data_IF_576491641181
#
_entry.id   IF_576491641181
#
_cell.length_a   1.000
_cell.length_b   1.000
_cell.length_c   1.000
_cell.angle_alpha   90.00
_cell.angle_beta   90.00
_cell.angle_gamma   90.00
#
_symmetry.space_group_name_H-M   'P 1'
#
loop_
_entity.id
_entity.type
_entity.pdbx_description
1 polymer ?
#
# COMPACT_ATOMS: atom_id res chain seq x y z
N UNK A 1 -19.01 -28.14 -9.78
CA UNK A 1 -17.96 -29.33 -9.40
C UNK A 1 -16.52 -28.98 -9.57
N UNK A 2 -16.90 -29.34 -11.27
CA UNK A 2 -15.41 -28.87 -11.97
C UNK A 2 -14.33 -27.89 -11.47
N UNK A 3 -15.07 -26.67 -11.24
CA UNK A 3 -14.16 -25.33 -10.68
C UNK A 3 -13.37 -25.65 -9.02
N UNK A 4 -13.85 -26.59 -8.39
CA UNK A 4 -13.21 -26.70 -6.78
C UNK A 4 -12.28 -28.08 -7.57
N UNK A 5 -12.58 -29.18 -8.17
CA UNK A 5 -11.75 -30.16 -9.02
C UNK A 5 -10.85 -29.43 -9.37
N UNK A 6 -10.93 -28.85 -10.38
CA UNK A 6 -9.25 -28.12 -11.35
C UNK A 6 -8.89 -27.18 -10.49
N UNK A 7 -9.64 -26.13 -10.09
CA UNK A 7 -8.81 -24.79 -9.75
C UNK A 7 -8.43 -24.52 -8.46
N UNK A 8 -7.71 -23.96 -8.01
CA UNK A 8 -6.94 -23.42 -6.35
C UNK A 8 -8.67 -23.19 -6.03
N UNK A 9 -8.85 -24.11 -5.14
CA UNK A 9 -9.57 -23.81 -3.58
C UNK A 9 -9.12 -24.22 -2.46
N UNK A 10 -8.52 -23.31 -2.17
CA UNK A 10 -7.96 -23.34 -0.72
C UNK A 10 -9.06 -23.47 0.64
N UNK A 11 -8.29 -24.00 1.78
CA UNK A 11 -9.58 -24.54 2.59
C UNK A 11 -9.85 -23.14 3.51
N UNK A 12 -10.68 -23.24 5.09
CA UNK A 12 -10.89 -21.97 5.73
C UNK A 12 -9.44 -21.83 6.32
N UNK A 13 -8.89 -22.62 6.81
CA UNK A 13 -7.70 -22.44 7.88
C UNK A 13 -6.44 -21.95 7.14
N UNK A 14 -6.52 -22.38 5.81
CA UNK A 14 -5.29 -21.58 5.31
C UNK A 14 -5.41 -19.76 4.58
N UNK A 15 -6.56 -19.56 5.31
CA UNK A 15 -6.61 -17.55 5.35
C UNK A 15 -5.70 -17.38 5.70
N UNK A 16 -3.93 -17.75 6.45
CA UNK A 16 -2.58 -16.90 6.23
C UNK A 16 -1.85 -16.58 5.24
N UNK A 17 -1.99 -17.56 4.45
CA UNK A 17 -1.35 -17.33 3.42
C UNK A 17 -1.97 -15.81 2.81
N UNK A 18 -3.07 -15.77 2.90
CA UNK A 18 -3.51 -14.38 2.45
C UNK A 18 -2.83 -13.04 3.09
N UNK A 19 -1.99 -12.92 4.45
CA UNK A 19 -1.60 -12.10 5.23
C UNK A 19 0.14 -12.26 4.53
N UNK A 20 0.38 -13.93 4.76
CA UNK A 20 1.76 -13.80 4.10
C UNK A 20 2.21 -13.34 2.61
N UNK A 21 0.87 -13.14 1.71
CA UNK A 21 1.31 -12.98 0.00
C UNK A 21 1.41 -11.24 0.50
N UNK A 22 0.67 -10.77 1.36
CA UNK A 22 0.68 -9.41 1.78
C UNK A 22 1.96 -8.67 2.59
N UNK A 23 2.54 -9.42 3.10
CA UNK A 23 4.43 -9.27 3.60
C UNK A 23 5.29 -9.59 3.08
N UNK A 24 5.34 -10.81 1.81
CA UNK A 24 5.95 -10.94 0.80
C UNK A 24 6.61 -9.08 -0.32
N UNK A 25 8.20 -9.12 -0.67
CA UNK A 25 8.20 -7.78 -1.34
C UNK A 25 8.09 -8.45 -2.60
N UNK A 26 6.88 -8.08 -2.68
CA UNK A 26 6.45 -8.56 -3.85
C UNK A 26 5.08 -7.57 -4.81
N UNK A 27 4.56 -7.09 -5.76
CA UNK A 27 3.58 -6.47 -6.07
C UNK A 27 2.30 -6.40 -5.26
N UNK A 28 2.29 -7.85 -4.70
CA UNK A 28 0.78 -8.13 -4.08
C UNK A 28 0.90 -7.77 -2.66
N UNK A 29 2.00 -7.44 -2.40
CA UNK A 29 2.28 -7.17 -1.25
C UNK A 29 3.28 -5.60 -1.09
N UNK A 30 3.12 -4.94 -2.07
CA UNK A 30 3.23 -3.24 -2.25
C UNK A 30 3.25 -2.92 -0.96
N UNK A 31 3.90 -1.43 -1.08
CA UNK A 31 4.13 -0.53 0.28
C UNK A 31 2.38 -0.12 0.30
N UNK A 32 1.94 0.24 -0.81
CA UNK A 32 0.57 1.01 -0.98
C UNK A 32 -0.24 0.10 -0.10
N UNK A 33 -0.16 -1.24 -0.82
CA UNK A 33 -1.30 -2.41 -0.25
C UNK A 33 -1.48 -3.11 1.15
N UNK A 34 -0.12 -2.74 2.06
CA UNK A 34 0.24 -3.20 2.98
C UNK A 34 0.03 -2.00 3.69
N UNK A 35 0.55 -1.01 3.41
CA UNK A 35 -0.17 0.44 4.58
C UNK A 35 -2.07 0.61 4.87
N UNK A 36 -2.85 0.35 3.55
CA UNK A 36 -3.82 0.20 3.60
C UNK A 36 -4.76 -0.67 4.48
N UNK A 37 -4.30 -1.87 4.94
CA UNK A 37 -4.50 -3.23 5.67
C UNK A 37 -4.41 -2.62 6.63
N UNK A 38 -2.82 -2.64 6.90
CA UNK A 38 -2.63 -2.06 8.91
C UNK A 38 -3.29 -0.57 9.20
N UNK A 39 -3.38 -0.05 8.48
CA UNK A 39 -4.36 1.57 9.06
C UNK A 39 -5.48 1.15 9.19
N UNK A 40 -6.14 0.23 8.15
CA UNK A 40 -7.76 -0.55 8.67
C UNK A 40 -7.69 -1.20 10.12
N UNK A 41 -6.73 -1.89 10.22
CA UNK A 41 -6.46 -2.68 11.58
C UNK A 41 -6.26 -1.99 12.41
N UNK A 42 -5.21 -0.98 12.67
CA UNK A 42 -4.99 0.18 13.87
C UNK A 42 -6.20 1.00 14.06
N UNK A 43 -7.22 1.32 12.53
CA UNK A 43 -8.49 2.13 12.75
C UNK A 43 -9.38 0.97 13.69
N UNK A 44 -9.71 -0.20 13.19
CA UNK A 44 -10.17 -0.82 14.00
C UNK A 44 -9.84 -1.49 15.51
N UNK A 45 -8.65 -1.67 15.69
CA UNK A 45 -8.04 -2.11 17.17
C UNK A 45 -8.78 -1.08 18.27
N UNK A 46 -8.39 0.44 17.45
CA UNK A 46 -8.12 1.50 18.57
C UNK A 46 -9.52 2.05 18.74
N UNK A 47 -10.50 1.81 17.63
CA UNK A 47 -12.04 1.88 17.80
C UNK A 47 -13.00 0.87 18.78
N UNK A 48 -12.45 -0.10 18.84
CA UNK A 48 -12.62 -1.32 19.43
C UNK A 48 -12.24 -0.94 21.07
N UNK A 49 -10.70 -0.71 21.46
CA UNK A 49 -9.80 -0.70 22.58
C UNK A 49 -10.85 0.62 23.06
N UNK A 50 -11.39 1.81 22.62
CA UNK A 50 -11.90 3.21 23.22
C UNK A 50 -13.36 2.32 23.49
N UNK A 51 -13.97 1.77 22.85
CA UNK A 51 -15.37 1.42 23.08
C UNK A 51 -15.22 0.19 24.09
N UNK A 52 -14.53 -0.36 23.87
CA UNK A 52 -14.39 -1.35 25.72
C UNK A 52 -13.74 -0.27 27.20
N UNK A 53 -13.14 0.32 26.72
CA UNK A 53 -12.51 1.03 27.83
C UNK A 53 -13.72 2.10 28.53
N UNK A 54 -14.28 2.62 27.31
CA UNK A 54 -15.42 3.45 27.89
C UNK A 54 -17.00 3.71 27.35
N UNK A 55 -17.22 2.05 27.41
CA UNK A 55 -18.72 1.83 26.75
C UNK A 55 -19.17 2.26 25.35
N UNK A 56 -18.18 3.17 24.52
CA UNK A 56 -18.40 4.07 23.52
C UNK A 56 -17.47 4.77 23.19
N UNK A 57 -17.49 5.56 22.12
CA UNK A 57 -16.54 6.29 21.75
C UNK A 57 -16.96 7.80 22.02
N UNK A 58 -16.30 8.51 22.77
CA UNK A 58 -17.03 9.77 23.31
C UNK A 58 -17.37 10.82 22.09
N UNK A 59 -18.09 11.53 21.65
CA UNK A 59 -18.89 12.36 20.47
C UNK A 59 -19.23 11.76 19.67
N UNK A 60 -19.17 10.25 19.76
CA UNK A 60 -20.48 9.26 18.17
C UNK A 60 -21.72 8.66 19.23
N UNK A 61 -22.58 8.10 18.14
CA UNK A 61 -23.73 7.57 18.78
C UNK A 61 -23.27 6.19 18.50
N UNK A 62 -23.27 5.86 19.72
CA UNK A 62 -22.99 4.10 19.98
C UNK A 62 -23.76 3.17 19.63
N UNK A 63 -24.86 3.16 18.82
CA UNK A 63 -25.45 2.15 18.13
C UNK A 63 -24.80 1.78 16.47
N UNK A 64 -24.73 2.94 15.66
CA UNK A 64 -23.91 2.89 14.52
C UNK A 64 -22.43 2.72 14.77
N UNK A 65 -21.72 3.22 15.31
CA UNK A 65 -20.66 2.92 16.09
C UNK A 65 -20.47 1.42 16.17
N UNK A 66 -21.17 1.39 16.99
CA UNK A 66 -21.01 -0.59 17.38
C UNK A 66 -21.13 -1.26 15.72
N UNK A 67 -22.07 -1.12 15.15
CA UNK A 67 -22.65 -1.89 13.88
C UNK A 67 -21.68 -1.63 12.75
N UNK A 68 -20.68 -0.37 12.69
CA UNK A 68 -19.50 -0.19 11.85
C UNK A 68 -18.52 -1.34 12.34
N UNK A 69 -17.76 -1.17 13.42
CA UNK A 69 -17.38 -1.95 14.04
C UNK A 69 -17.56 -3.65 13.79
N UNK A 70 -18.67 -3.89 14.50
CA UNK A 70 -19.19 -5.26 14.44
C UNK A 70 -19.02 -5.97 12.84
N UNK A 71 -19.53 -4.81 11.79
CA UNK A 71 -19.55 -5.37 10.15
C UNK A 71 -17.94 -5.63 9.88
N UNK A 72 -17.42 -4.91 9.99
CA UNK A 72 -16.31 -4.83 10.15
C UNK A 72 -15.48 -6.51 10.20
N UNK A 73 -15.45 -6.56 11.47
CA UNK A 73 -14.96 -7.91 12.34
C UNK A 73 -15.61 -8.80 11.57
N UNK A 74 -17.07 -8.57 11.12
CA UNK A 74 -17.77 -9.76 10.66
C UNK A 74 -17.29 -10.56 9.19
N UNK A 75 -17.07 -9.07 8.53
CA UNK A 75 -16.49 -9.13 7.37
C UNK A 75 -14.93 -9.85 6.86
N UNK A 76 -14.39 -9.74 7.76
CA UNK A 76 -12.76 -9.94 8.06
C UNK A 76 -13.09 -11.75 8.16
N UNK A 77 -13.82 -12.01 9.27
CA UNK A 77 -14.19 -13.75 9.57
C UNK A 77 -15.02 -14.43 8.49
N UNK A 78 -15.85 -13.59 7.73
CA UNK A 78 -16.41 -14.32 6.61
C UNK A 78 -15.70 -14.65 5.42
N UNK A 79 -14.84 -13.47 4.99
CA UNK A 79 -13.24 -13.62 4.06
C UNK A 79 -13.03 -14.77 3.87
N UNK A 80 -12.32 -15.63 5.39
CA UNK A 80 -11.70 -16.91 5.44
C UNK A 80 -12.35 -17.80 4.70
N UNK A 81 -13.50 -17.94 4.55
CA UNK A 81 -14.33 -18.74 3.95
C UNK A 81 -14.82 -18.82 2.00
N UNK A 82 -13.57 -18.11 2.00
CA UNK A 82 -13.31 -17.37 0.08
C UNK A 82 -12.55 -18.64 -0.30
N UNK A 83 -12.42 -19.87 -1.39
CA UNK A 83 -11.60 -20.26 -1.86
C UNK A 83 -10.24 -19.81 -2.67
N UNK A 84 -10.31 -18.31 -2.73
CA UNK A 84 -8.93 -18.04 -2.99
C UNK A 84 -8.43 -16.78 -2.30
N UNK A 85 -7.51 -16.71 -1.79
CA UNK A 85 -6.92 -15.99 -0.97
C UNK A 85 -5.72 -14.87 -1.53
N UNK A 86 -6.33 -13.91 -2.11
CA UNK A 86 -5.68 -12.90 -2.97
C UNK A 86 -5.67 -11.55 -2.03
N UNK A 87 -4.68 -10.68 -1.89
CA UNK A 87 -4.47 -9.68 -1.54
C UNK A 87 -5.61 -8.60 -2.21
N UNK A 88 -5.91 -8.65 -2.88
CA UNK A 88 -6.35 -7.60 -4.24
C UNK A 88 -8.04 -7.49 -3.21
N UNK A 89 -8.32 -8.92 -2.64
CA UNK A 89 -9.72 -9.32 -1.89
C UNK A 89 -10.08 -8.10 -1.10
N UNK A 90 -8.58 -7.52 -0.51
CA UNK A 90 -8.83 -6.79 0.72
C UNK A 90 -9.38 -5.06 0.24
N UNK A 91 -9.34 -4.73 -1.04
CA UNK A 91 -10.27 -3.92 -1.99
C UNK A 91 -11.95 -3.88 -1.23
N UNK A 92 -12.62 -4.78 -0.87
CA UNK A 92 -14.16 -4.93 -0.34
C UNK A 92 -13.96 -4.09 0.83
N UNK A 93 -12.91 -3.62 1.38
CA UNK A 93 -13.01 -2.65 2.73
C UNK A 93 -12.87 -1.36 2.65
N UNK A 94 -12.33 -0.92 1.44
CA UNK A 94 -12.02 0.53 1.21
C UNK A 94 -13.12 1.43 1.80
N UNK A 95 -14.75 0.97 1.12
CA UNK A 95 -15.74 1.89 1.90
C UNK A 95 -16.25 1.81 3.75
N UNK A 96 -15.64 0.77 4.11
CA UNK A 96 -15.56 0.11 5.81
C UNK A 96 -14.62 0.97 6.05
N UNK A 97 -13.01 1.19 5.78
CA UNK A 97 -11.78 2.13 6.30
C UNK A 97 -11.62 3.57 6.11
N UNK A 98 -12.69 4.42 5.50
CA UNK A 98 -12.96 5.76 5.63
C UNK A 98 -13.79 5.86 6.60
N UNK A 99 -15.09 5.18 7.02
CA UNK A 99 -15.61 5.31 7.95
C UNK A 99 -15.26 4.87 9.74
N UNK A 100 -14.58 3.72 9.56
CA UNK A 100 -13.67 3.50 10.83
C UNK A 100 -12.44 4.22 10.68
N UNK A 101 -11.73 4.61 9.52
CA UNK A 101 -10.81 5.97 9.99
C UNK A 101 -11.49 7.17 10.66
N UNK A 102 -12.60 7.27 10.20
CA UNK A 102 -13.30 8.64 11.23
C UNK A 102 -14.06 8.16 12.03
N UNK A 103 -14.07 7.09 12.65
CA UNK A 103 -14.18 7.04 14.21
C UNK A 103 -12.89 7.16 14.95
N UNK A 104 -11.55 6.25 14.22
CA UNK A 104 -10.61 6.16 15.00
C UNK A 104 -10.09 8.13 15.49
N UNK A 105 -10.20 8.74 14.18
CA UNK A 105 -10.06 9.87 14.23
C UNK A 105 -10.55 10.54 15.70
N UNK A 106 -12.00 10.18 16.16
CA UNK A 106 -12.81 10.65 16.75
C UNK A 106 -12.04 10.28 18.21
N UNK A 107 -11.95 9.00 17.97
CA UNK A 107 -11.26 8.56 19.47
C UNK A 107 -9.97 8.97 20.35
N UNK A 108 -9.32 9.27 18.98
CA UNK A 108 -7.65 10.21 19.50
C UNK A 108 -7.10 10.74 20.06
N UNK A 109 -8.57 11.98 19.79
CA UNK A 109 -8.56 13.57 20.13
C UNK A 109 -8.33 14.08 21.13
N UNK A 110 -7.95 14.86 21.64
CA UNK A 110 -8.00 15.04 23.09
C UNK A 110 -8.61 15.39 24.41
N UNK A 111 -10.00 15.42 22.98
CA UNK A 111 -11.28 15.41 24.05
C UNK A 111 -11.49 14.19 24.52
N UNK A 112 -11.18 12.64 23.63
CA UNK A 112 -11.57 11.63 24.22
C UNK A 112 -10.57 10.92 24.53
N UNK A 113 -9.19 11.33 24.18
CA UNK A 113 -8.04 10.45 24.66
C UNK A 113 -7.58 11.30 25.20
N UNK A 114 -7.75 11.55 26.62
CA UNK A 114 -6.86 13.11 27.53
C UNK A 114 -5.53 13.07 27.84
N UNK A 115 -5.07 11.45 27.97
CA UNK A 115 -3.93 11.33 28.40
C UNK A 115 -2.68 11.49 27.78
N UNK A 116 -1.61 12.52 27.17
CA UNK A 116 -0.20 12.57 26.00
C UNK A 116 -0.04 11.43 26.12
N UNK A 117 0.34 10.61 26.73
CA UNK A 117 0.96 9.67 26.93
C UNK A 117 0.23 8.24 25.82
N UNK A 118 -0.87 8.14 26.16
CA UNK A 118 -1.35 7.12 25.08
C UNK A 118 -1.87 7.76 23.57
N UNK A 119 -1.60 9.65 23.16
CA UNK A 119 -2.15 9.81 22.27
C UNK A 119 -0.50 9.81 21.70
N UNK A 120 0.47 9.88 22.37
CA UNK A 120 1.75 9.87 21.67
C UNK A 120 2.42 8.51 21.59
N UNK A 121 1.78 7.20 22.36
CA UNK A 121 1.74 5.72 21.95
C UNK A 121 1.12 5.71 20.73
N UNK A 122 -0.07 6.05 20.46
CA UNK A 122 -1.06 6.01 19.07
C UNK A 122 0.02 6.55 17.94
N UNK A 123 0.60 8.17 18.27
CA UNK A 123 1.57 8.09 17.72
C UNK A 123 2.87 7.56 16.77
N UNK A 124 3.42 6.83 17.83
CA UNK A 124 4.28 5.63 17.73
C UNK A 124 3.71 4.62 17.25
N UNK A 125 2.67 3.73 17.40
CA UNK A 125 2.10 2.84 16.94
C UNK A 125 1.54 3.21 15.09
N UNK A 126 1.16 4.40 14.60
CA UNK A 126 1.49 4.65 13.49
C UNK A 126 2.85 4.76 12.68
N UNK A 127 3.41 5.47 13.34
CA UNK A 127 5.14 5.81 12.71
C UNK A 127 5.36 3.97 12.10
N UNK A 128 5.57 3.55 13.15
CA UNK A 128 5.62 2.19 13.40
C UNK A 128 4.81 0.77 12.30
N UNK A 129 3.72 1.03 12.03
CA UNK A 129 2.75 0.93 10.26
C UNK A 129 3.45 1.43 9.44
N UNK A 130 3.73 2.78 9.45
CA UNK A 130 4.09 3.54 8.39
C UNK A 130 6.03 2.67 8.04
N UNK A 131 6.35 2.29 9.02
CA UNK A 131 8.27 1.68 8.70
C UNK A 131 7.45 0.47 8.50
N UNK A 132 6.67 -0.70 8.52
CA UNK A 132 6.54 -1.49 8.31
C UNK A 132 5.54 -1.75 7.00
N UNK A 133 5.10 -1.05 6.42
CA UNK A 133 4.39 -0.45 5.29
C UNK A 133 5.73 -0.19 4.10
N UNK A 134 6.72 0.38 4.44
CA UNK A 134 8.10 0.71 3.65
C UNK A 134 9.27 0.18 3.68
N UNK A 135 8.66 -1.42 4.16
CA UNK A 135 9.52 -2.35 4.33
C UNK A 135 8.95 -3.62 3.04
N UNK A 136 9.00 -2.77 2.11
CA UNK A 136 8.78 -3.25 0.46
C UNK A 136 9.00 -2.39 -0.90
N UNK A 137 8.65 -3.29 -1.80
CA UNK A 137 8.60 -2.35 -3.32
C UNK A 137 7.68 -1.47 -3.45
N UNK A 138 7.50 -0.70 -4.03
CA UNK A 138 6.55 0.45 -5.03
C UNK A 138 6.35 -0.54 -5.82
N UNK A 139 5.81 -1.60 -5.96
CA UNK A 139 5.80 -2.17 -7.30
C UNK A 139 4.24 -2.41 -7.94
N UNK A 140 3.96 -2.40 -9.25
CA UNK A 140 2.50 -2.24 -9.31
C UNK A 140 2.26 -3.20 -10.94
N UNK A 141 1.19 -3.50 -11.25
CA UNK A 141 0.68 -4.68 -12.17
C UNK A 141 1.46 -4.34 -13.26
N UNK A 142 2.10 -5.49 -14.01
CA UNK A 142 2.46 -5.48 -15.48
C UNK A 142 3.01 -4.18 -16.06
N UNK A 143 2.24 -3.67 -16.87
CA UNK A 143 2.62 -2.39 -17.53
C UNK A 143 2.56 -1.13 -16.55
N UNK A 144 1.83 -0.96 -15.53
CA UNK A 144 1.78 -0.48 -14.97
C UNK A 144 3.37 0.13 -13.89
N UNK A 145 4.39 -0.89 -14.10
CA UNK A 145 5.28 -0.92 -13.26
C UNK A 145 6.56 0.16 -14.15
N UNK A 146 6.48 0.07 -15.00
CA UNK A 146 7.01 0.96 -16.22
C UNK A 146 7.50 2.35 -15.82
N UNK A 147 8.88 2.48 -15.19
CA UNK A 147 9.09 3.53 -14.82
C UNK A 147 9.07 4.15 -13.18
N UNK A 148 8.31 3.47 -12.59
CA UNK A 148 7.74 3.68 -11.04
C UNK A 148 9.28 4.01 -10.50
N UNK A 149 9.53 4.51 -9.66
CA UNK A 149 10.63 4.52 -8.45
C UNK A 149 10.77 3.51 -7.57
N UNK A 150 11.65 2.85 -7.19
CA UNK A 150 11.54 1.45 -6.63
C UNK A 150 11.10 0.65 -6.35
N UNK A 151 10.31 0.18 -7.91
CA UNK A 151 9.85 -0.63 -8.04
C UNK A 151 10.11 -2.43 -7.77
N UNK A 152 11.24 -2.23 -8.07
CA UNK A 152 12.07 -3.30 -7.46
C UNK A 152 13.14 -3.63 -6.50
N UNK A 153 12.87 -2.44 -5.88
CA UNK A 153 13.98 -2.02 -4.32
C UNK A 153 13.20 -1.43 -3.44
N UNK A 154 13.69 -1.55 -2.24
CA UNK A 154 13.49 -0.97 -1.41
C UNK A 154 13.24 0.64 -1.11
N UNK A 155 12.34 1.65 -0.84
CA UNK A 155 12.30 3.40 -0.77
C UNK A 155 13.07 3.25 0.20
N UNK A 156 14.04 4.39 -0.28
CA UNK A 156 15.26 4.80 0.44
C UNK A 156 15.95 6.47 0.08
N UNK A 157 16.43 6.94 0.99
CA UNK A 157 17.40 8.16 0.59
C UNK A 157 18.59 8.55 1.64
N UNK A 158 19.82 7.60 0.87
CA UNK A 158 20.92 7.60 1.71
C UNK A 158 20.32 6.27 2.83
N UNK A 159 19.69 6.17 3.48
CA UNK A 159 18.96 5.08 4.50
C UNK A 159 17.67 4.86 3.87
N UNK A 160 17.45 3.50 3.89
CA UNK A 160 15.90 3.05 3.96
C UNK A 160 14.85 3.82 4.66
N UNK A 161 13.69 4.26 4.05
CA UNK A 161 12.73 4.72 4.62
C UNK A 161 12.47 3.81 5.98
N UNK A 162 12.13 2.77 5.89
CA UNK A 162 11.69 1.88 6.71
C UNK A 162 12.52 2.40 8.35
N UNK A 163 13.83 2.20 7.75
CA UNK A 163 15.02 2.39 9.22
C UNK A 163 14.83 3.56 9.87
N UNK A 164 14.79 5.15 9.12
CA UNK A 164 14.46 6.31 9.45
C UNK A 164 12.98 6.13 10.13
N UNK A 165 12.08 5.64 9.76
CA UNK A 165 10.92 5.69 10.76
C UNK A 165 10.71 4.73 11.71
N UNK A 166 11.18 3.70 12.13
CA UNK A 166 11.79 2.56 13.09
C UNK A 166 12.09 3.24 14.23
N UNK A 167 13.76 4.41 13.33
CA UNK A 167 14.02 5.37 14.74
C UNK A 167 12.89 6.05 14.98
N UNK A 168 12.42 7.08 14.50
CA UNK A 168 11.48 8.25 14.58
C UNK A 168 10.25 7.22 15.82
N UNK A 169 9.98 5.93 15.14
CA UNK A 169 8.83 5.41 16.52
C UNK A 169 9.67 4.99 18.16
N UNK A 170 10.56 4.90 17.47
CA UNK A 170 11.62 4.46 19.02
C UNK A 170 11.91 5.58 19.85
N UNK A 171 12.10 6.58 18.94
CA UNK A 171 11.77 8.00 19.90
C UNK A 171 10.78 8.45 20.10
N UNK A 172 9.99 8.28 19.51
CA UNK A 172 8.62 8.40 20.30
C UNK A 172 7.99 7.71 20.90
N UNK A 173 8.24 6.72 21.11
CA UNK A 173 8.19 5.61 22.50
C UNK A 173 9.12 5.89 23.89
N UNK A 174 10.36 6.37 23.02
CA UNK A 174 11.37 7.32 24.66
C UNK A 174 10.67 8.21 24.88
N UNK A 175 10.00 9.35 24.38
CA UNK A 175 8.91 10.22 24.79
C UNK A 175 7.49 10.11 25.71
N UNK A 176 6.84 8.73 24.93
CA UNK A 176 5.79 8.25 25.77
C UNK A 176 5.98 7.43 27.39
N UNK A 177 6.99 7.18 26.96
CA UNK A 177 7.79 6.53 28.36
C UNK A 177 8.08 7.40 29.20
N UNK A 178 8.65 8.41 28.77
CA UNK A 178 9.28 9.94 29.71
C UNK A 178 8.18 10.56 29.95
N UNK A 179 6.99 10.30 29.23
CA UNK A 179 5.50 11.05 29.43
C UNK A 179 5.02 10.12 30.75
N UNK A 180 4.99 8.66 30.55
CA UNK A 180 4.77 7.81 31.55
C UNK A 180 5.56 7.74 33.54
N UNK A 181 6.89 8.43 33.07
CA UNK A 181 7.63 8.64 34.64
C UNK A 181 7.17 9.56 34.94
N UNK A 182 7.44 11.30 34.53
CA UNK A 182 7.06 12.11 34.61
C UNK A 182 5.23 12.51 34.21
N UNK A 183 4.63 12.41 35.77
CA UNK A 183 3.43 12.85 35.95
C UNK A 183 3.37 14.12 36.38
N UNK A 184 3.28 14.78 34.78
CA UNK A 184 2.66 16.09 34.13
C UNK A 184 0.89 15.59 34.35
N UNK A 185 0.29 16.57 35.86
CA UNK A 185 -0.99 17.09 35.58
C UNK A 185 -1.36 17.61 34.57
N UNK A 186 -2.66 17.73 33.98
CA UNK A 186 -3.49 18.30 33.42
C UNK A 186 -2.82 19.71 32.57
N UNK A 187 -2.49 19.52 31.64
CA UNK A 187 -1.84 20.65 30.51
C UNK A 187 -2.55 21.89 30.38
N UNK A 188 -2.33 22.93 30.39
CA UNK A 188 -3.00 24.12 29.93
C UNK A 188 -2.93 24.14 28.37
N UNK A 189 -3.68 23.92 28.00
CA UNK A 189 -4.04 23.88 26.36
C UNK A 189 -3.23 25.48 25.29
N UNK A 190 -2.05 25.69 25.06
CA UNK A 190 -1.33 26.62 25.16
C UNK A 190 -1.60 26.67 23.31
N UNK A 191 -2.98 27.09 22.94
CA UNK A 191 -3.02 27.44 21.81
C UNK A 191 -2.07 27.81 20.49
N UNK A 192 -1.15 26.76 20.24
CA UNK A 192 -0.20 26.79 19.12
C UNK A 192 -1.19 26.23 18.52
N UNK A 193 -1.16 26.81 16.91
CA UNK A 193 -1.82 26.06 15.65
C UNK A 193 -1.13 24.66 15.48
N UNK A 194 0.33 24.67 15.61
CA UNK A 194 1.38 23.29 14.88
C UNK A 194 0.53 22.04 15.61
N UNK A 195 0.24 22.29 17.71
CA UNK A 195 0.02 21.32 18.29
C UNK A 195 -1.58 20.65 17.52
N UNK A 196 -2.79 21.35 16.53
CA UNK A 196 -3.67 20.99 16.15
C UNK A 196 -3.16 20.12 14.96
N UNK A 197 -2.60 20.47 13.81
CA UNK A 197 -2.20 19.00 13.03
C UNK A 197 -1.55 18.19 13.31
N UNK A 198 -0.66 18.15 14.98
CA UNK A 198 0.16 16.92 15.32
C UNK A 198 -1.24 16.27 15.69
N UNK A 199 -2.10 16.41 15.72
CA UNK A 199 -3.28 15.77 17.01
C UNK A 199 -4.13 14.71 15.89
N UNK A 200 -3.37 14.40 14.56
CA UNK A 200 -3.96 13.67 13.57
C UNK A 200 -3.01 12.73 13.05
N UNK A 201 -2.19 11.90 13.56
CA UNK A 201 -1.00 11.36 13.15
C UNK A 201 -1.55 10.22 11.82
N UNK A 202 -2.69 9.38 11.79
CA UNK A 202 -3.36 8.50 11.11
C UNK A 202 -3.61 9.55 10.09
N UNK A 203 -4.27 10.70 9.98
CA UNK A 203 -4.56 11.34 8.69
C UNK A 203 -3.29 11.97 7.88
N UNK A 204 -2.04 11.93 8.82
CA UNK A 204 -0.99 12.61 8.00
C UNK A 204 -0.08 11.40 7.25
N UNK A 205 -0.60 10.39 8.20
CA UNK A 205 -0.08 9.41 7.45
C UNK A 205 -0.59 8.91 6.35
N UNK A 206 -1.65 8.92 6.02
CA UNK A 206 -2.76 8.41 5.02
C UNK A 206 -2.07 9.51 3.53
N UNK A 207 -2.13 10.66 3.93
CA UNK A 207 -2.22 11.91 3.03
C UNK A 207 -0.53 11.54 2.61
N UNK A 208 0.22 11.27 2.72
CA UNK A 208 1.57 11.27 2.49
C UNK A 208 1.93 9.65 1.93
N UNK A 209 1.38 9.00 2.38
CA UNK A 209 1.02 7.48 1.71
C UNK A 209 0.45 7.98 -0.31
N UNK A 210 -0.74 8.41 0.09
CA UNK A 210 -1.88 9.17 -1.14
C UNK A 210 -1.02 9.82 -2.32
N UNK A 211 -0.32 10.85 -1.59
CA UNK A 211 0.57 12.14 -2.12
C UNK A 211 2.21 11.14 -2.94
N UNK A 212 2.58 9.88 -1.88
CA UNK A 212 3.55 8.72 -2.60
C UNK A 212 3.03 8.39 -3.38
N UNK A 213 1.85 7.52 -3.66
CA UNK A 213 1.61 6.91 -4.61
C UNK A 213 1.62 7.27 -6.09
N UNK A 214 0.25 8.84 -5.86
CA UNK A 214 -0.13 9.60 -6.89
C UNK A 214 1.84 10.36 -7.70
N UNK A 215 2.29 10.27 -6.69
CA UNK A 215 4.01 11.19 -6.83
C UNK A 215 4.15 10.19 -7.93
N UNK A 216 4.70 9.09 -7.28
CA UNK A 216 5.53 7.90 -8.13
C UNK A 216 4.90 7.83 -9.32
N UNK A 217 3.61 7.34 -10.02
CA UNK A 217 3.01 7.33 -10.87
C UNK A 217 2.71 8.47 -12.17
N UNK A 218 2.91 9.82 -11.09
CA UNK A 218 2.97 10.69 -12.26
C UNK A 218 4.80 10.86 -12.86
N UNK A 219 5.70 10.48 -11.78
CA UNK A 219 7.23 10.97 -12.30
C UNK A 219 7.30 9.76 -13.30
N UNK A 220 6.37 8.31 -12.91
CA UNK A 220 6.89 7.42 -14.03
C UNK A 220 6.41 7.81 -15.56
N UNK A 221 5.25 8.14 -15.91
CA UNK A 221 4.69 8.84 -16.85
C UNK A 221 5.82 9.80 -17.55
N UNK A 222 6.33 11.17 -16.87
CA UNK A 222 7.00 12.08 -17.19
C UNK A 222 8.61 11.56 -17.82
N UNK A 223 9.00 10.91 -16.93
CA UNK A 223 10.32 10.51 -16.77
C UNK A 223 10.42 9.62 -18.22
N UNK A 224 10.07 8.32 -18.35
CA UNK A 224 9.86 7.63 -19.28
C UNK A 224 9.13 8.48 -20.92
N UNK A 225 8.88 9.49 -20.68
CA UNK A 225 8.25 10.14 -22.24
C UNK A 225 9.72 10.56 -22.72
N UNK A 226 9.44 10.07 -24.71
CA UNK A 226 8.27 10.00 -25.19
C UNK A 226 8.00 8.09 -25.34
N UNK A 227 8.40 7.19 -24.60
CA UNK A 227 8.12 5.72 -24.63
C UNK A 227 6.79 5.71 -23.89
N UNK A 228 6.07 4.71 -24.40
CA UNK A 228 4.82 4.01 -24.30
C UNK A 228 4.81 4.23 -22.15
N UNK A 229 3.75 4.74 -21.65
CA UNK A 229 3.45 4.67 -20.64
C UNK A 229 1.72 4.65 -20.46
N UNK A 230 1.18 4.05 -19.42
CA UNK A 230 -0.49 3.46 -18.86
C UNK A 230 -1.08 5.81 -19.11
N UNK A 231 -0.20 6.19 -18.55
CA UNK A 231 -0.76 7.78 -18.12
C UNK A 231 -0.68 8.39 -19.72
N UNK A 232 0.17 8.11 -20.70
CA UNK A 232 0.49 8.67 -21.42
C UNK A 232 -0.75 8.16 -22.85
N UNK A 233 -0.30 6.59 -23.00
CA UNK A 233 -1.88 6.18 -23.39
C UNK A 233 -3.38 6.61 -23.56
N UNK A 234 -3.55 6.78 -21.80
CA UNK A 234 -5.22 7.09 -21.46
C UNK A 234 -5.17 8.88 -22.02
N UNK A 235 -4.04 9.93 -21.86
CA UNK A 235 -4.24 10.46 -22.42
C UNK A 235 -4.18 10.90 -23.91
N UNK A 236 -3.78 9.83 -24.84
CA UNK A 236 -3.67 10.36 -26.09
C UNK A 236 -4.96 9.91 -26.94
N UNK A 237 -5.33 8.54 -25.80
CA UNK A 237 -7.16 8.19 -26.70
C UNK A 237 -7.80 9.38 -26.33
N UNK A 238 -7.79 10.56 -25.84
CA UNK A 238 -8.71 11.47 -25.58
C UNK A 238 -8.80 12.18 -27.01
N UNK A 239 -7.46 12.50 -28.10
CA UNK A 239 -7.36 12.20 -29.26
C UNK A 239 -7.37 11.34 -30.53
N UNK A 240 -8.04 10.49 -30.06
CA UNK A 240 -8.68 9.54 -30.52
C UNK A 240 -7.23 8.11 -31.15
N UNK A 241 -5.84 8.24 -30.16
CA UNK A 241 -5.13 6.93 -30.47
C UNK A 241 -5.34 5.93 -29.29
N UNK A 242 -5.98 4.92 -30.11
CA UNK A 242 -7.04 3.87 -28.53
C UNK A 242 -6.52 2.57 -29.14
N UNK A 243 -5.49 2.77 -29.55
CA UNK A 243 -4.55 1.01 -29.92
C UNK A 243 -3.67 0.64 -28.58
N UNK A 244 -3.65 1.55 -27.45
CA UNK A 244 -2.92 1.48 -26.18
C UNK A 244 -1.05 0.98 -26.39
N UNK A 245 -0.92 0.10 -26.21
CA UNK A 245 0.28 -0.39 -26.32
C UNK A 245 0.93 -0.72 -27.91
N UNK A 246 0.18 -1.28 -28.73
CA UNK A 246 0.17 -1.69 -29.91
C UNK A 246 0.86 -0.96 -30.80
N UNK A 247 0.80 0.97 -30.44
CA UNK A 247 1.36 1.52 -31.40
C UNK A 247 3.31 1.61 -31.22
N UNK A 248 3.50 1.02 -30.55
CA UNK A 248 4.84 1.47 -29.84
C UNK A 248 5.62 -0.11 -29.21
N UNK A 249 4.80 -1.44 -29.70
CA UNK A 249 5.58 -2.36 -30.33
C UNK A 249 6.22 -2.22 -31.17
N UNK A 250 7.53 -2.36 -32.03
CA UNK A 250 7.82 -3.02 -32.98
C UNK A 250 8.25 -4.15 -33.27
N UNK A 251 7.17 -4.58 -34.39
CA UNK A 251 7.38 -6.56 -34.47
C UNK A 251 8.45 -6.62 -36.28
N UNK A 252 9.74 -6.97 -35.68
CA UNK A 252 10.12 -7.30 -37.37
C UNK A 252 10.31 -8.96 -37.61
N UNK A 253 9.08 -8.67 -38.96
CA UNK A 253 8.91 -10.01 -40.05
C UNK A 253 9.98 -10.76 -40.29
N UNK A 254 10.78 -10.05 -40.91
CA UNK A 254 11.45 -11.30 -41.49
C UNK A 254 13.16 -10.86 -40.69
N UNK A 255 13.59 -11.68 -39.95
CA UNK A 255 15.31 -11.26 -39.17
C UNK A 255 16.39 -11.22 -40.03
N UNK A 256 15.76 -12.28 -41.48
CA UNK A 256 17.61 -11.70 -41.92
C UNK A 256 17.30 -10.47 -42.50
N UNK A 257 16.38 -9.91 -42.84
CA UNK A 257 16.21 -8.60 -43.95
C UNK A 257 17.16 -7.84 -43.56
N UNK A 258 17.48 -7.05 -42.54
CA UNK A 258 18.89 -6.24 -42.01
C UNK A 258 19.69 -6.63 -41.71
N UNK A 259 19.99 -7.83 -42.14
CA UNK A 259 21.54 -8.78 -42.07
C UNK A 259 22.08 -7.88 -42.42
N UNK A 260 23.41 -7.62 -41.85
CA UNK A 260 24.97 -6.62 -42.11
C UNK A 260 25.73 -7.69 -43.05
N UNK A 261 26.12 -6.56 -44.20
CA UNK A 261 27.50 -7.00 -44.95
C UNK A 261 28.83 -7.03 -44.10
N UNK A 262 29.85 -8.09 -43.96
CA UNK A 262 31.17 -7.85 -43.34
C UNK A 262 32.18 -6.92 -44.31
N UNK A 263 32.80 -6.10 -43.40
CA UNK A 263 33.26 -5.05 -44.37
C UNK A 263 34.72 -5.87 -44.77
N UNK A 264 35.05 -6.23 -45.39
CA UNK A 264 36.18 -7.12 -46.46
C UNK A 264 35.97 -8.52 -46.79
N UNK A 265 36.48 -9.55 -47.15
CA UNK A 265 36.30 -10.77 -47.56
C UNK A 265 34.76 -11.07 -48.00
N UNK A 266 34.32 -11.28 -48.94
CA UNK A 266 33.04 -12.06 -48.74
C UNK A 266 33.17 -13.55 -47.80
N UNK A 267 31.85 -13.39 -46.65
CA UNK A 267 31.55 -14.99 -46.27
C UNK A 267 30.45 -15.61 -46.88
N UNK A 268 31.68 -16.86 -47.66
CA UNK A 268 30.85 -17.83 -47.83
C UNK A 268 30.29 -18.49 -46.85
N UNK A 269 29.17 -18.49 -46.49
CA UNK A 269 28.46 -19.57 -45.18
C UNK A 269 26.67 -19.61 -45.70
N UNK A 270 26.65 -20.32 -46.53
CA UNK A 270 25.03 -20.73 -46.88
C UNK A 270 25.11 -21.25 -45.99
N UNK A 271 24.13 -21.38 -44.84
CA UNK A 271 23.66 -21.89 -43.98
C UNK A 271 22.52 -22.72 -44.46
N UNK A 272 22.38 -23.66 -45.47
CA UNK A 272 21.72 -24.45 -46.00
C UNK A 272 21.53 -25.41 -45.19
N UNK A 273 20.02 -25.75 -44.55
CA UNK A 273 19.52 -26.60 -43.94
C UNK A 273 19.91 -27.53 -43.33
N UNK A 274 20.14 -27.60 -42.17
CA UNK A 274 20.11 -28.72 -40.66
C UNK A 274 18.72 -28.19 -39.50
N UNK A 275 17.82 -28.84 -40.24
CA UNK A 275 16.45 -28.97 -39.86
C UNK A 275 15.28 -30.14 -40.46
N UNK A 276 15.69 -31.06 -40.99
CA UNK A 276 15.07 -31.78 -41.35
C UNK A 276 15.20 -33.20 -41.08
N UNK A 277 13.69 -33.55 -40.42
CA UNK A 277 14.27 -34.91 -39.50
C UNK A 277 14.76 -34.52 -38.12
N UNK A 278 13.78 -34.45 -36.96
CA UNK A 278 13.13 -35.48 -35.75
C UNK A 278 11.53 -34.70 -35.83
#
# INVERSE_FOLDING_TARGET
MLKRAVGPSLSWFDEHIRYERLFMASPDGSVARRFAVLALLVALAVSVAMSLRKGRIPGTAAGPSRRIIGITIISFIAMMFTPTKWTHHFGVFAGLAGSLGALAAVAVTSAAMRSRRNRTMFAALVLFVMALSFASVNGWWYVSNFGVPWSNSFPEWKFGFTTMLLGLTVLVLLAAAWFHFVNNGVERDNGIRLTRIIQAPLAIAAWVLVFFEVLSLTLAMTAQYPAWSVGRSNLEALTGKTCGLANDVLVELDPNAGMLTPIGHRSRTRWAGVLGRL
#
